data_IF_898031724952
#
_entry.id   IF_898031724952
#
_cell.length_a   1.000
_cell.length_b   1.000
_cell.length_c   1.000
_cell.angle_alpha   90.00
_cell.angle_beta   90.00
_cell.angle_gamma   90.00
#
_symmetry.space_group_name_H-M   'P 1'
#
loop_
_entity.id
_entity.type
_entity.pdbx_description
1 polymer ?
#
# COMPACT_ATOMS: atom_id res chain seq x y z
N UNK A 1 36.26 48.27 -6.59
CA UNK A 1 35.19 47.45 -7.36
C UNK A 1 35.45 46.08 -7.55
N UNK A 2 36.65 45.45 -7.64
CA UNK A 2 36.91 43.68 -7.19
C UNK A 2 35.95 42.87 -6.39
N UNK A 3 36.14 43.39 -4.82
CA UNK A 3 35.15 42.90 -4.09
C UNK A 3 34.11 42.47 -4.38
N UNK A 4 32.86 44.09 -4.87
CA UNK A 4 31.34 43.79 -5.05
C UNK A 4 31.24 42.98 -6.16
N UNK A 5 32.11 42.48 -7.25
CA UNK A 5 31.56 41.81 -8.11
C UNK A 5 31.82 39.88 -7.44
N UNK A 6 33.01 40.39 -6.68
CA UNK A 6 33.12 38.65 -6.25
C UNK A 6 32.16 38.47 -5.20
N UNK A 7 31.42 38.87 -4.60
CA UNK A 7 30.14 38.71 -3.86
C UNK A 7 29.22 38.51 -4.47
N UNK A 8 29.03 39.56 -5.53
CA UNK A 8 27.64 39.14 -6.00
C UNK A 8 27.75 37.78 -7.31
N UNK A 9 29.08 37.26 -7.58
CA UNK A 9 29.14 35.64 -8.46
C UNK A 9 29.08 34.53 -7.34
N UNK A 10 29.49 35.38 -6.27
CA UNK A 10 28.95 34.13 -4.64
C UNK A 10 27.37 33.69 -5.17
N UNK A 11 27.04 35.06 -4.62
CA UNK A 11 25.45 35.33 -4.73
C UNK A 11 24.59 34.22 -6.02
N UNK A 12 24.86 34.88 -6.74
CA UNK A 12 24.67 34.15 -7.79
C UNK A 12 24.85 32.58 -8.05
N UNK A 13 25.93 31.94 -7.88
CA UNK A 13 26.05 30.80 -7.56
C UNK A 13 25.78 30.12 -6.73
N UNK A 14 25.01 30.77 -5.04
CA UNK A 14 24.43 30.18 -4.19
C UNK A 14 23.08 30.02 -4.84
N UNK A 15 22.12 30.50 -5.74
CA UNK A 15 20.77 30.57 -6.37
C UNK A 15 20.74 29.73 -7.02
N UNK A 16 22.03 29.29 -8.05
CA UNK A 16 21.81 28.33 -9.01
C UNK A 16 21.49 26.91 -8.23
N UNK A 17 21.93 26.59 -7.16
CA UNK A 17 21.96 25.41 -6.24
C UNK A 17 20.70 25.08 -5.30
N UNK A 18 19.38 26.55 -5.34
CA UNK A 18 18.21 26.22 -4.83
C UNK A 18 17.38 25.41 -5.70
N UNK A 19 17.63 25.58 -7.22
CA UNK A 19 16.90 24.97 -7.99
C UNK A 19 16.55 23.52 -8.27
N UNK A 20 17.34 22.82 -8.03
CA UNK A 20 17.98 21.82 -8.63
C UNK A 20 17.33 19.99 -8.16
N UNK A 21 16.48 20.08 -7.41
CA UNK A 21 16.22 18.61 -6.58
C UNK A 21 14.46 18.88 -6.54
N UNK A 22 13.85 19.02 -7.61
CA UNK A 22 12.62 18.70 -7.69
C UNK A 22 12.27 17.22 -8.20
N UNK A 23 12.49 16.28 -7.36
CA UNK A 23 12.46 14.62 -7.83
C UNK A 23 11.06 14.50 -7.67
N UNK A 24 10.50 14.35 -9.06
CA UNK A 24 9.28 14.15 -9.35
C UNK A 24 8.92 12.90 -8.99
N UNK A 25 8.56 12.44 -7.90
CA UNK A 25 8.28 11.06 -7.71
C UNK A 25 7.23 10.42 -8.69
N UNK A 26 7.57 10.23 -9.10
CA UNK A 26 6.38 9.46 -10.41
C UNK A 26 5.45 8.38 -9.68
N UNK A 27 3.89 8.81 -9.61
CA UNK A 27 3.26 7.95 -8.79
C UNK A 27 3.27 6.64 -9.98
N UNK A 28 3.56 5.40 -9.48
CA UNK A 28 3.81 4.08 -10.24
C UNK A 28 2.17 3.82 -10.74
N UNK A 29 2.42 3.87 -11.74
CA UNK A 29 0.76 3.52 -12.56
C UNK A 29 0.09 2.13 -12.45
N UNK A 30 -1.21 2.01 -13.03
CA UNK A 30 -1.87 0.46 -12.97
C UNK A 30 -0.85 -0.63 -13.81
N UNK A 31 -0.10 0.15 -14.35
CA UNK A 31 0.47 -1.13 -15.62
C UNK A 31 1.54 -1.58 -14.71
N UNK A 32 2.64 -1.36 -14.30
CA UNK A 32 3.57 -1.61 -13.39
C UNK A 32 2.75 -1.96 -12.35
N UNK A 33 1.82 -1.64 -11.32
CA UNK A 33 1.84 -2.54 -10.73
C UNK A 33 0.89 -4.23 -10.79
N UNK A 34 0.16 -4.13 -11.95
CA UNK A 34 -0.61 -5.38 -12.67
C UNK A 34 0.92 -6.17 -12.81
N UNK A 35 1.78 -5.76 -13.32
CA UNK A 35 3.30 -6.25 -13.60
C UNK A 35 4.06 -6.89 -12.79
N UNK A 36 3.91 -6.19 -11.77
CA UNK A 36 4.04 -6.50 -10.23
C UNK A 36 3.31 -7.91 -9.38
N UNK A 37 1.99 -7.44 -9.35
CA UNK A 37 1.07 -8.63 -9.30
C UNK A 37 1.69 -9.69 -10.08
N UNK A 38 1.30 -9.58 -11.24
CA UNK A 38 1.86 -10.94 -12.28
C UNK A 38 2.94 -11.68 -12.24
N UNK A 39 4.14 -11.02 -11.73
CA UNK A 39 5.38 -11.36 -10.96
C UNK A 39 5.63 -12.39 -10.08
N UNK A 40 4.94 -11.45 -8.94
CA UNK A 40 4.76 -12.24 -7.44
C UNK A 40 4.08 -13.50 -7.31
N UNK A 41 2.81 -13.38 -8.67
CA UNK A 41 1.43 -14.61 -7.93
C UNK A 41 2.42 -15.63 -8.72
N UNK A 42 3.59 -15.43 -9.85
CA UNK A 42 4.41 -16.52 -10.54
C UNK A 42 4.86 -16.98 -9.09
N UNK A 43 5.84 -16.37 -8.60
CA UNK A 43 6.54 -16.69 -7.38
C UNK A 43 5.84 -17.23 -6.43
N UNK A 44 4.81 -16.62 -5.69
CA UNK A 44 3.91 -17.48 -4.58
C UNK A 44 3.79 -18.51 -5.27
N UNK A 45 3.48 -18.74 -6.03
CA UNK A 45 2.76 -20.24 -7.13
C UNK A 45 4.44 -21.59 -6.86
N UNK A 46 5.36 -20.88 -7.38
CA UNK A 46 6.63 -21.58 -7.37
C UNK A 46 7.15 -21.71 -5.74
N UNK A 47 6.45 -20.64 -4.55
CA UNK A 47 7.47 -21.13 -3.55
C UNK A 47 6.92 -22.13 -2.90
N UNK A 48 8.72 -22.83 -2.03
CA UNK A 48 8.12 -23.81 -1.01
C UNK A 48 7.10 -23.29 0.13
N UNK A 49 5.97 -24.12 0.97
CA UNK A 49 5.44 -23.74 2.32
C UNK A 49 6.12 -22.96 3.07
N UNK A 50 6.05 -22.22 3.64
CA UNK A 50 6.82 -21.55 5.11
C UNK A 50 6.79 -20.11 5.45
N UNK A 51 7.24 -19.56 6.41
CA UNK A 51 7.72 -17.93 6.67
C UNK A 51 7.44 -17.34 5.53
N UNK A 52 8.63 -17.27 4.35
CA UNK A 52 8.90 -16.89 3.36
C UNK A 52 7.30 -16.75 2.14
N UNK A 53 6.52 -17.90 2.37
CA UNK A 53 5.83 -17.55 1.18
C UNK A 53 4.58 -17.25 1.85
N UNK A 54 4.80 -17.30 3.35
CA UNK A 54 3.69 -16.47 3.81
C UNK A 54 3.79 -14.64 3.74
N UNK A 55 5.00 -13.95 4.06
CA UNK A 55 4.85 -12.91 3.04
C UNK A 55 4.89 -12.53 2.14
N UNK A 56 5.32 -13.19 0.86
CA UNK A 56 5.02 -13.03 -0.52
C UNK A 56 3.50 -12.97 -0.65
N UNK A 57 2.61 -13.71 -0.05
CA UNK A 57 0.86 -13.62 0.17
C UNK A 57 0.39 -12.48 0.58
N UNK A 58 1.29 -11.78 1.61
CA UNK A 58 0.88 -10.93 2.07
C UNK A 58 1.27 -9.55 1.39
N UNK A 59 2.46 -9.62 0.91
CA UNK A 59 2.97 -8.62 -0.54
C UNK A 59 1.64 -8.65 -1.44
N UNK A 60 1.27 -10.20 -1.89
CA UNK A 60 0.67 -9.97 -3.31
C UNK A 60 -0.63 -9.35 -2.67
N UNK A 61 -1.94 -9.23 -1.49
CA UNK A 61 -2.56 -8.74 -0.91
C UNK A 61 -2.21 -7.53 -1.14
N UNK A 62 -1.19 -6.87 -0.33
CA UNK A 62 -1.22 -5.41 -0.69
C UNK A 62 -1.37 -4.46 -2.00
N UNK A 63 -0.39 -5.53 -2.56
CA UNK A 63 -0.46 -5.09 -4.34
C UNK A 63 -2.13 -5.11 -5.14
N UNK A 64 -2.71 -6.29 -4.42
CA UNK A 64 -3.94 -5.99 -5.36
C UNK A 64 -4.73 -4.70 -4.70
N UNK A 65 -4.97 -4.34 -3.12
CA UNK A 65 -5.23 -3.63 -2.46
C UNK A 65 -4.60 -2.13 -2.94
N UNK A 66 -3.45 -1.87 -3.35
CA UNK A 66 -3.32 -0.67 -3.77
C UNK A 66 -3.13 -0.11 -5.15
N UNK A 67 -3.14 -1.63 -6.09
CA UNK A 67 -4.14 -1.54 -7.76
C UNK A 67 -5.56 -1.31 -7.47
N UNK A 68 -6.29 -1.31 -6.65
CA UNK A 68 -8.12 -1.50 -6.27
C UNK A 68 -7.85 0.38 -5.74
N UNK A 69 -6.90 0.75 -4.99
CA UNK A 69 -6.69 1.85 -4.67
C UNK A 69 -6.81 2.81 -6.05
N UNK A 70 -5.59 2.87 -6.75
CA UNK A 70 -5.46 3.45 -8.14
C UNK A 70 -6.38 3.70 -8.99
N UNK A 71 -7.40 2.27 -8.95
CA UNK A 71 -8.30 2.62 -10.12
C UNK A 71 -9.07 3.41 -9.66
N UNK A 72 -9.25 3.45 -8.18
CA UNK A 72 -10.34 4.35 -7.41
C UNK A 72 -10.02 5.77 -7.79
N UNK A 73 -9.24 6.19 -7.63
CA UNK A 73 -8.34 7.38 -8.03
C UNK A 73 -8.05 8.13 -9.18
N UNK A 74 -8.35 6.86 -10.44
CA UNK A 74 -8.51 7.33 -12.10
C UNK A 74 -9.62 8.24 -12.18
N UNK A 75 -9.25 8.66 -13.51
CA UNK A 75 -10.77 9.42 -13.68
C UNK A 75 -11.34 10.90 -12.89
N UNK A 76 -10.19 11.43 -12.83
CA UNK A 76 -10.16 12.95 -11.63
C UNK A 76 -10.86 12.06 -10.25
N UNK A 77 -10.82 10.71 -9.75
CA UNK A 77 -11.30 10.33 -8.54
C UNK A 77 -12.77 9.69 -8.99
N UNK A 78 -13.05 9.52 -10.02
CA UNK A 78 -13.96 8.70 -10.41
C UNK A 78 -13.91 7.97 -11.06
N UNK A 79 -13.07 6.78 -10.91
CA UNK A 79 -12.42 5.46 -10.40
C UNK A 79 -13.67 4.36 -10.30
N UNK A 80 -14.32 4.46 -9.14
CA UNK A 80 -15.14 3.78 -8.73
C UNK A 80 -16.47 3.65 -9.43
N UNK A 81 -16.43 4.28 -10.52
CA UNK A 81 -17.61 4.09 -11.63
C UNK A 81 -17.19 3.55 -12.74
N UNK A 82 -16.11 3.84 -12.94
CA UNK A 82 -15.47 3.64 -14.36
C UNK A 82 -15.33 1.76 -14.12
N UNK A 83 -13.71 1.99 -12.85
CA UNK A 83 -13.21 0.34 -12.88
C UNK A 83 -14.06 -0.48 -11.88
N UNK A 84 -15.36 -0.35 -11.75
CA UNK A 84 -15.80 -0.76 -10.40
C UNK A 84 -15.55 -1.91 -10.33
N UNK A 85 -15.73 -3.24 -11.47
CA UNK A 85 -15.27 -4.08 -11.70
C UNK A 85 -13.94 -4.64 -11.18
N UNK A 86 -12.96 -4.41 -11.59
CA UNK A 86 -11.92 -4.45 -11.58
C UNK A 86 -11.49 -3.97 -9.88
N UNK A 87 -11.73 -2.86 -9.08
CA UNK A 87 -12.00 -2.36 -8.01
C UNK A 87 -12.27 -3.17 -6.96
N UNK A 88 -13.43 -3.67 -7.26
CA UNK A 88 -14.24 -5.23 -6.53
C UNK A 88 -13.50 -6.76 -6.90
N UNK A 89 -12.84 -6.63 -7.76
CA UNK A 89 -12.12 -7.93 -7.81
C UNK A 89 -10.77 -8.02 -7.09
N UNK A 90 -9.99 -6.90 -7.58
CA UNK A 90 -8.94 -6.33 -6.88
C UNK A 90 -8.88 -6.59 -4.85
N UNK A 91 -9.89 -5.85 -4.73
CA UNK A 91 -10.46 -5.81 -3.25
C UNK A 91 -10.50 -7.14 -2.70
N UNK A 92 -11.45 -7.97 -3.29
CA UNK A 92 -11.77 -9.36 -2.75
C UNK A 92 -10.56 -10.59 -2.98
N UNK A 93 -9.40 -10.24 -3.90
CA UNK A 93 -8.21 -11.07 -4.00
C UNK A 93 -7.81 -10.76 -2.66
N UNK A 94 -7.27 -9.72 -2.51
CA UNK A 94 -6.48 -9.22 -1.32
C UNK A 94 -7.64 -9.34 -0.47
N UNK A 95 -8.53 -9.54 -0.38
CA UNK A 95 -9.40 -10.11 1.14
C UNK A 95 -9.19 -11.60 1.59
N UNK A 96 -8.46 -12.52 0.40
CA UNK A 96 -8.63 -13.39 0.31
C UNK A 96 -7.24 -13.87 0.46
N UNK A 97 -6.41 -13.40 -0.20
CA UNK A 97 -5.50 -13.65 0.21
C UNK A 97 -4.64 -13.15 2.03
N UNK A 98 -5.12 -12.01 2.65
CA UNK A 98 -5.15 -11.45 3.75
C UNK A 98 -5.75 -13.17 4.62
N UNK A 99 -6.73 -13.24 4.12
CA UNK A 99 -7.35 -14.35 5.15
C UNK A 99 -6.56 -15.76 4.85
N UNK A 100 -5.73 -15.98 4.30
CA UNK A 100 -4.65 -16.83 4.61
C UNK A 100 -3.31 -16.68 4.97
N UNK A 101 -2.87 -15.49 4.71
CA UNK A 101 -2.06 -15.28 5.51
C UNK A 101 -2.04 -14.94 7.24
N UNK A 102 -3.18 -14.53 7.30
CA UNK A 102 -3.53 -14.19 9.18
C UNK A 102 -3.46 -15.57 9.83
N UNK A 103 -3.40 -16.72 9.05
CA UNK A 103 -3.75 -18.06 9.87
C UNK A 103 -2.28 -18.42 10.56
N UNK A 104 -1.41 -17.71 9.68
CA UNK A 104 0.41 -18.14 10.54
C UNK A 104 1.15 -17.12 10.85
N UNK A 105 0.54 -16.08 10.35
CA UNK A 105 0.76 -14.41 11.13
C UNK A 105 1.49 -14.54 12.54
N UNK A 106 2.09 -14.12 12.70
CA UNK A 106 3.05 -13.39 13.81
C UNK A 106 1.96 -12.42 14.75
N UNK A 107 2.01 -12.19 16.40
CA UNK A 107 1.38 -11.51 16.91
C UNK A 107 1.13 -10.26 16.42
N UNK A 108 2.72 -9.50 15.91
CA UNK A 108 3.12 -8.48 15.62
C UNK A 108 2.27 -7.81 14.38
N UNK A 109 2.28 -8.93 13.19
CA UNK A 109 1.86 -8.77 11.98
C UNK A 109 0.36 -9.25 12.15
N UNK A 110 -0.49 -9.81 12.60
CA UNK A 110 -1.78 -10.53 12.92
C UNK A 110 -2.76 -9.03 12.66
N UNK A 111 -2.60 -7.95 13.71
CA UNK A 111 -3.03 -6.72 14.03
C UNK A 111 -3.20 -5.92 12.58
N UNK A 112 -1.84 -5.77 11.83
CA UNK A 112 -1.86 -5.51 10.67
C UNK A 112 -2.72 -5.82 9.44
N UNK A 113 -2.85 -6.86 9.42
CA UNK A 113 -3.55 -7.68 8.46
C UNK A 113 -4.91 -7.46 8.87
N UNK A 114 -5.68 -7.55 10.16
CA UNK A 114 -6.86 -7.17 10.41
C UNK A 114 -7.31 -5.87 10.00
N UNK A 115 -6.45 -4.88 10.61
CA UNK A 115 -6.97 -3.57 10.05
C UNK A 115 -7.08 -3.54 8.53
N UNK A 116 -6.09 -4.13 7.67
CA UNK A 116 -6.11 -3.48 6.05
C UNK A 116 -7.56 -4.58 5.69
N UNK A 117 -7.80 -5.65 6.13
CA UNK A 117 -9.18 -6.75 6.00
C UNK A 117 -10.63 -5.43 6.46
N UNK A 118 -10.57 -5.11 7.47
CA UNK A 118 -11.31 -4.16 8.05
C UNK A 118 -12.08 -2.91 7.11
N UNK A 119 -10.76 -2.36 6.50
CA UNK A 119 -10.86 -1.94 5.84
C UNK A 119 -10.96 -2.01 4.21
N UNK A 120 -10.93 -3.02 3.53
CA UNK A 120 -11.35 -3.28 2.38
C UNK A 120 -12.47 -3.89 2.81
N UNK A 121 -13.40 -4.63 3.92
CA UNK A 121 -14.59 -4.57 3.91
C UNK A 121 -15.16 -3.20 4.07
N UNK A 122 -14.90 -2.34 4.79
CA UNK A 122 -16.12 -1.20 4.99
C UNK A 122 -16.11 -0.39 3.20
N UNK A 123 -14.88 -0.69 2.69
CA UNK A 123 -14.56 -0.22 1.24
C UNK A 123 -15.64 -1.13 0.28
N UNK A 124 -16.29 -2.48 0.37
CA UNK A 124 -17.07 -3.66 -0.33
C UNK A 124 -18.22 -2.90 0.56
N UNK A 125 -18.48 -2.26 1.47
CA UNK A 125 -20.05 -1.98 1.92
C UNK A 125 -20.84 -3.38 2.79
N UNK A 126 -19.78 -3.57 3.20
CA UNK A 126 -19.47 -4.97 3.86
C UNK A 126 -19.16 -4.08 5.85
N UNK A 127 -19.51 -3.02 6.49
CA UNK A 127 -19.33 -2.17 7.70
C UNK A 127 -19.71 -3.13 8.95
N UNK A 128 -20.22 -4.11 9.24
CA UNK A 128 -20.55 -4.80 10.07
C UNK A 128 -19.41 -5.66 10.25
N UNK A 129 -18.39 -6.59 9.28
CA UNK A 129 -17.47 -7.17 8.97
C UNK A 129 -16.47 -6.30 9.32
N UNK A 130 -16.51 -4.57 9.01
CA UNK A 130 -14.91 -4.26 9.06
C UNK A 130 -14.94 -3.62 11.00
N UNK A 131 -16.43 -3.05 11.30
CA UNK A 131 -16.50 -3.12 12.93
C UNK A 131 -15.90 -4.14 13.60
N UNK A 132 -16.46 -5.75 13.77
CA UNK A 132 -15.83 -6.69 13.98
C UNK A 132 -14.50 -6.83 14.10
N UNK A 133 -13.87 -6.67 12.83
CA UNK A 133 -12.76 -6.69 12.96
C UNK A 133 -11.94 -5.51 13.71
N UNK A 134 -12.39 -4.55 13.99
CA UNK A 134 -11.75 -3.22 14.51
C UNK A 134 -11.92 -3.53 15.84
N UNK A 135 -13.12 -3.82 15.85
CA UNK A 135 -13.28 -4.54 18.08
C UNK A 135 -12.68 -5.36 17.97
N UNK A 136 -11.87 -6.24 17.25
CA UNK A 136 -11.20 -7.62 17.49
C UNK A 136 -9.81 -6.97 18.01
N UNK A 137 -9.43 -6.16 16.96
CA UNK A 137 -7.99 -5.38 17.15
C UNK A 137 -8.16 -4.74 18.37
N UNK A 138 -9.12 -3.83 18.86
CA UNK A 138 -8.98 -3.12 20.18
C UNK A 138 -9.15 -4.09 21.47
N UNK A 139 -9.89 -5.13 21.43
CA UNK A 139 -10.01 -5.82 22.62
C UNK A 139 -8.64 -7.08 23.16
N UNK A 140 -7.84 -7.26 21.36
CA UNK A 140 -6.64 -8.00 22.01
C UNK A 140 -5.84 -7.01 21.72
N UNK A 141 -5.74 -5.57 22.05
CA UNK A 141 -4.51 -4.74 21.83
C UNK A 141 -3.16 -4.84 23.07
N UNK A 142 -3.66 -5.36 24.47
CA UNK A 142 -2.51 -5.98 25.23
C UNK A 142 -1.80 -7.26 24.72
N UNK A 143 -2.63 -8.11 23.38
CA UNK A 143 -1.53 -9.12 23.21
C UNK A 143 -0.49 -8.76 21.78
N UNK A 144 -0.94 -7.68 21.44
CA UNK A 144 -0.73 -7.25 19.95
C UNK A 144 0.50 -6.11 20.58
N UNK A 145 1.35 -6.03 19.95
CA UNK A 145 2.82 -5.19 20.23
C UNK A 145 2.16 -3.87 19.84
N UNK A 146 2.81 -3.05 21.08
CA UNK A 146 2.25 -1.96 21.35
C UNK A 146 1.80 -0.68 20.04
N UNK A 147 2.91 -1.20 19.35
CA UNK A 147 3.04 0.06 17.78
C UNK A 147 1.87 0.36 17.32
N UNK A 148 0.53 -0.31 17.33
CA UNK A 148 -0.50 -0.14 16.60
C UNK A 148 -1.58 0.53 17.17
N UNK A 149 -1.61 1.60 18.34
CA UNK A 149 -2.21 2.47 19.19
C UNK A 149 -1.53 3.55 19.78
#
# INVERSE_FOLDING_TARGET
MTKLIINFCILLLTLIVLVGNFAFAEKMDIETHSVLIDKLQQVVGLSEEGVSKQNLIQRLADLYSERARLYAMENEGKGDVTYKKEITKDRQSALSLYEKSIKTASLTDKPKILFQMAQIHHLLGNPKKAKKLYEDIIKNQKKYDKELV
#
